data_IF_014930777231
#
_entry.id   IF_014930777231
#
_cell.length_a   1.000
_cell.length_b   1.000
_cell.length_c   1.000
_cell.angle_alpha   90.00
_cell.angle_beta   90.00
_cell.angle_gamma   90.00
#
_symmetry.space_group_name_H-M   'P 1'
#
loop_
_entity.id
_entity.type
_entity.pdbx_description
1 polymer ?
#
# COMPACT_ATOMS: atom_id res chain seq x y z
N UNK A 1 -34.64 -19.94 -17.19
CA UNK A 1 -34.08 -20.01 -18.59
C UNK A 1 -34.38 -18.34 -18.90
N UNK A 2 -33.24 -17.24 -18.83
CA UNK A 2 -33.52 -15.99 -19.12
C UNK A 2 -32.48 -15.79 -20.56
N UNK A 3 -33.47 -15.50 -21.01
CA UNK A 3 -32.26 -15.04 -22.61
C UNK A 3 -31.33 -14.43 -22.84
N UNK A 4 -30.99 -15.40 -23.54
CA UNK A 4 -29.42 -14.58 -23.73
C UNK A 4 -29.51 -13.60 -25.09
N UNK A 5 -29.48 -12.38 -24.61
CA UNK A 5 -29.42 -11.47 -25.58
C UNK A 5 -28.46 -10.65 -26.38
N UNK A 6 -27.31 -11.86 -25.92
CA UNK A 6 -26.12 -11.00 -26.34
C UNK A 6 -25.13 -12.11 -27.10
N UNK A 7 -24.21 -12.50 -27.62
CA UNK A 7 -23.33 -13.25 -27.83
C UNK A 7 -22.15 -13.08 -27.42
N UNK A 8 -22.27 -12.18 -25.62
CA UNK A 8 -21.37 -11.81 -25.03
C UNK A 8 -21.64 -12.22 -23.74
N UNK A 9 -21.08 -13.77 -23.05
CA UNK A 9 -21.05 -14.35 -22.15
C UNK A 9 -20.76 -12.91 -21.06
N UNK A 10 -21.31 -13.51 -19.93
CA UNK A 10 -21.31 -12.35 -18.55
C UNK A 10 -19.70 -12.36 -17.89
N UNK A 11 -19.07 -11.51 -18.14
CA UNK A 11 -17.37 -11.49 -17.50
C UNK A 11 -17.48 -11.88 -16.21
N UNK A 12 -18.92 -11.66 -15.28
CA UNK A 12 -19.03 -12.30 -14.28
C UNK A 12 -19.74 -13.87 -14.44
N UNK A 13 -18.65 -15.06 -14.20
CA UNK A 13 -18.87 -16.05 -13.66
C UNK A 13 -19.26 -15.73 -12.49
N UNK A 14 -20.37 -15.48 -11.83
CA UNK A 14 -20.94 -15.20 -10.62
C UNK A 14 -21.12 -16.71 -10.24
N UNK A 15 -20.08 -17.34 -9.19
CA UNK A 15 -20.13 -18.59 -8.21
C UNK A 15 -20.68 -18.52 -7.22
N UNK A 16 -20.74 -16.93 -6.45
CA UNK A 16 -21.90 -16.84 -5.39
C UNK A 16 -22.34 -15.00 -5.69
N UNK A 17 -23.57 -14.59 -5.48
CA UNK A 17 -24.53 -13.30 -5.41
C UNK A 17 -23.76 -12.29 -4.21
N UNK A 18 -22.80 -12.87 -3.23
CA UNK A 18 -22.14 -12.03 -2.41
C UNK A 18 -21.35 -10.99 -2.85
N UNK A 19 -21.99 -9.49 -2.99
CA UNK A 19 -21.02 -8.52 -3.22
C UNK A 19 -19.67 -8.19 -2.54
N UNK A 20 -18.50 -8.04 -2.82
CA UNK A 20 -17.58 -7.70 -2.42
C UNK A 20 -17.39 -6.08 -1.39
N UNK A 21 -17.84 -6.44 -0.26
CA UNK A 21 -18.00 -5.04 1.23
C UNK A 21 -16.54 -4.51 1.27
N UNK A 22 -15.40 -5.74 1.80
CA UNK A 22 -14.11 -4.98 1.86
C UNK A 22 -12.97 -5.68 1.28
N UNK A 23 -11.84 -5.24 1.78
CA UNK A 23 -10.50 -5.90 1.01
C UNK A 23 -10.83 -7.81 1.41
N UNK A 24 -10.96 -7.86 2.98
CA UNK A 24 -10.92 -9.24 3.37
C UNK A 24 -11.69 -10.33 1.95
N UNK A 25 -12.96 -9.99 1.79
CA UNK A 25 -14.09 -10.64 0.67
C UNK A 25 -13.46 -10.52 -0.52
N UNK A 26 -12.77 -9.69 -0.58
CA UNK A 26 -11.98 -9.49 -2.15
C UNK A 26 -11.10 -10.48 -2.04
N UNK A 27 -9.92 -10.71 -1.05
CA UNK A 27 -8.49 -11.66 -1.33
C UNK A 27 -9.79 -13.00 -1.56
N UNK A 28 -10.77 -13.40 -0.36
CA UNK A 28 -10.73 -14.42 -0.39
C UNK A 28 -11.52 -14.68 -1.90
N UNK A 29 -12.59 -13.94 -2.52
CA UNK A 29 -12.98 -14.53 -3.85
C UNK A 29 -11.88 -14.84 -4.93
N UNK A 30 -10.43 -13.94 -4.99
CA UNK A 30 -9.72 -14.12 -5.73
C UNK A 30 -9.31 -15.63 -5.50
N UNK A 31 -8.69 -16.17 -3.97
CA UNK A 31 -8.46 -17.40 -3.64
C UNK A 31 -9.45 -18.46 -4.29
N UNK A 32 -10.43 -18.18 -4.09
CA UNK A 32 -11.64 -18.98 -4.67
C UNK A 32 -11.22 -19.64 -6.38
N UNK A 33 -11.18 -18.24 -7.10
CA UNK A 33 -11.25 -18.30 -8.90
C UNK A 33 -9.74 -18.90 -8.74
N UNK A 34 -8.08 -19.13 -8.23
CA UNK A 34 -7.18 -19.11 -8.35
C UNK A 34 -7.62 -21.18 -7.70
N UNK A 35 -7.78 -21.20 -7.15
CA UNK A 35 -8.44 -22.85 -6.90
C UNK A 35 -9.08 -23.67 -7.64
N UNK A 36 -10.19 -23.19 -8.36
CA UNK A 36 -10.82 -23.58 -9.62
C UNK A 36 -10.34 -23.80 -11.04
N UNK A 37 -9.04 -22.74 -10.87
CA UNK A 37 -8.64 -22.89 -11.84
C UNK A 37 -7.56 -23.96 -12.33
N UNK A 38 -7.08 -24.40 -10.87
CA UNK A 38 -5.35 -24.76 -10.77
C UNK A 38 -4.98 -25.70 -11.55
N UNK A 39 -4.51 -25.52 -12.99
CA UNK A 39 -3.29 -26.20 -13.89
C UNK A 39 -2.29 -25.68 -13.07
N UNK A 40 -1.29 -26.08 -12.79
CA UNK A 40 -0.34 -25.90 -11.41
C UNK A 40 0.76 -25.30 -11.71
N UNK A 41 0.54 -24.42 -13.42
CA UNK A 41 2.14 -23.89 -13.86
C UNK A 41 1.53 -22.79 -14.54
N UNK A 42 -0.10 -22.41 -14.25
CA UNK A 42 -0.17 -21.07 -14.71
C UNK A 42 0.10 -19.60 -13.84
N UNK A 43 0.56 -18.77 -14.83
CA UNK A 43 1.13 -17.43 -13.62
C UNK A 43 -0.77 -16.32 -13.61
N UNK A 44 -0.72 -15.90 -12.44
CA UNK A 44 -1.47 -15.04 -12.65
C UNK A 44 -1.66 -13.26 -12.52
N UNK A 45 -2.26 -12.74 -13.23
CA UNK A 45 -2.18 -11.11 -12.99
C UNK A 45 -3.10 -10.28 -13.10
N UNK A 46 -3.54 -9.39 -12.68
CA UNK A 46 -4.72 -8.53 -12.27
C UNK A 46 -4.69 -6.95 -13.04
N UNK A 47 -6.05 -6.91 -13.33
CA UNK A 47 -6.38 -5.50 -13.81
C UNK A 47 -7.33 -4.92 -12.76
N UNK A 48 -7.24 -3.45 -12.56
CA UNK A 48 -8.50 -2.80 -12.10
C UNK A 48 -9.01 -2.16 -12.76
N UNK A 49 -9.94 -1.71 -12.96
CA UNK A 49 -11.11 -0.67 -13.79
C UNK A 49 -11.79 0.11 -12.51
N UNK A 50 -11.79 1.30 -12.17
CA UNK A 50 -12.64 2.47 -11.78
C UNK A 50 -13.87 2.10 -12.01
N UNK A 51 -14.69 1.89 -13.13
CA UNK A 51 -15.80 1.80 -13.69
C UNK A 51 -16.03 0.60 -14.30
N UNK A 52 -17.18 0.00 -14.59
CA UNK A 52 -17.95 -1.04 -15.66
C UNK A 52 -18.08 -0.85 -17.03
N UNK A 53 -16.74 -0.58 -17.44
CA UNK A 53 -16.69 0.06 -19.02
C UNK A 53 -17.55 -1.08 -20.17
N UNK A 54 -17.89 -0.39 -20.75
CA UNK A 54 -18.62 -1.07 -21.92
C UNK A 54 -18.00 -2.01 -22.93
N UNK A 55 -16.32 -1.61 -23.17
CA UNK A 55 -15.61 -2.41 -23.37
C UNK A 55 -14.49 -2.46 -22.62
N UNK A 56 -14.45 -3.24 -21.56
CA UNK A 56 -12.84 -3.29 -20.95
C UNK A 56 -11.85 -3.69 -21.26
N UNK A 57 -10.73 -3.62 -20.19
CA UNK A 57 -9.19 -4.33 -20.51
C UNK A 57 -9.02 -3.69 -21.78
N UNK A 58 -8.90 -2.52 -22.60
CA UNK A 58 -8.28 -2.05 -23.92
C UNK A 58 -7.26 -1.07 -23.24
N UNK A 59 -6.41 -1.37 -24.61
CA UNK A 59 -5.39 -0.24 -24.53
C UNK A 59 -5.80 0.99 -24.74
N UNK A 60 -4.63 2.37 -24.21
CA UNK A 60 -5.43 3.33 -24.62
C UNK A 60 -5.12 4.01 -25.82
N UNK A 61 -4.19 3.12 -26.81
CA UNK A 61 -4.20 4.04 -28.14
C UNK A 61 -5.20 3.37 -28.76
N UNK A 62 -6.43 2.49 -28.59
CA UNK A 62 -7.50 2.13 -29.30
C UNK A 62 -8.98 2.69 -28.77
N UNK A 63 -9.01 3.63 -27.89
CA UNK A 63 -9.45 4.79 -27.54
C UNK A 63 -10.10 6.03 -28.89
N UNK A 64 -10.95 6.47 -28.47
CA UNK A 64 -11.35 7.06 -29.95
C UNK A 64 -10.16 8.17 -29.74
N UNK A 65 -9.96 8.66 -31.18
CA UNK A 65 -9.60 9.86 -31.47
C UNK A 65 -8.11 10.26 -31.61
N UNK A 66 -7.55 8.94 -30.78
CA UNK A 66 -5.78 8.47 -30.71
C UNK A 66 -4.66 8.50 -32.03
N UNK A 67 -5.47 7.58 -32.66
CA UNK A 67 -4.80 7.19 -34.43
C UNK A 67 -5.41 7.91 -34.93
N UNK A 68 -6.16 8.59 -34.83
CA UNK A 68 -6.59 9.97 -35.85
C UNK A 68 -6.73 9.42 -37.73
N UNK A 69 -6.58 7.88 -37.47
CA UNK A 69 -6.62 7.13 -39.25
C UNK A 69 -5.04 7.34 -39.75
N UNK A 70 -3.99 7.64 -38.66
CA UNK A 70 -2.55 7.51 -39.18
C UNK A 70 -1.93 6.29 -38.37
N UNK A 71 -1.74 5.45 -39.51
CA UNK A 71 -0.98 3.77 -38.91
C UNK A 71 0.29 4.04 -38.59
N UNK A 72 0.75 4.93 -38.77
CA UNK A 72 2.33 5.24 -38.41
C UNK A 72 2.05 6.07 -37.05
N UNK A 73 1.18 6.35 -36.56
CA UNK A 73 0.88 7.16 -34.99
C UNK A 73 2.02 6.65 -33.94
N UNK A 74 2.26 5.22 -33.92
CA UNK A 74 3.16 4.77 -32.78
C UNK A 74 4.79 5.36 -32.92
N UNK A 75 5.01 4.80 -34.33
CA UNK A 75 6.66 5.39 -35.12
C UNK A 75 6.82 7.00 -34.59
N UNK A 76 5.75 7.46 -34.77
CA UNK A 76 6.04 9.38 -34.60
C UNK A 76 6.11 9.59 -33.21
N UNK A 77 4.89 8.97 -32.45
CA UNK A 77 4.84 9.14 -31.43
C UNK A 77 6.56 8.74 -30.94
N UNK A 78 6.94 7.73 -30.79
CA UNK A 78 8.12 7.19 -30.16
C UNK A 78 9.64 7.84 -30.76
N UNK A 79 9.66 8.29 -32.01
CA UNK A 79 10.63 9.39 -32.69
C UNK A 79 10.32 10.44 -31.93
N UNK A 80 9.51 11.22 -31.83
CA UNK A 80 9.00 12.63 -31.07
C UNK A 80 9.30 12.41 -29.47
N UNK A 81 9.10 11.35 -29.16
CA UNK A 81 9.97 11.32 -27.51
C UNK A 81 11.39 11.17 -27.54
N UNK A 82 11.61 10.49 -28.72
CA UNK A 82 13.29 10.55 -28.45
C UNK A 82 14.04 11.67 -28.61
N UNK A 83 13.38 12.95 -29.66
CA UNK A 83 13.77 13.65 -30.11
C UNK A 83 13.76 14.92 -28.59
N UNK A 84 12.35 14.07 -28.07
CA UNK A 84 12.56 15.78 -26.69
C UNK A 84 13.00 14.91 -25.64
N UNK A 85 14.36 13.78 -25.84
CA UNK A 85 14.90 13.01 -24.73
C UNK A 85 14.02 12.59 -23.42
N UNK A 86 12.85 12.02 -23.98
CA UNK A 86 11.99 11.49 -22.68
C UNK A 86 11.78 10.04 -22.90
N UNK A 87 12.87 9.22 -23.66
CA UNK A 87 13.38 8.27 -23.06
C UNK A 87 14.79 8.31 -23.59
N UNK A 88 15.57 7.50 -23.47
CA UNK A 88 16.63 7.24 -23.63
C UNK A 88 17.21 5.94 -24.76
N UNK A 89 15.97 5.06 -25.29
CA UNK A 89 16.07 3.77 -25.45
C UNK A 89 16.19 3.73 -27.03
N UNK A 90 16.29 2.92 -27.63
CA UNK A 90 16.58 2.61 -28.86
C UNK A 90 15.46 1.53 -29.26
N UNK A 91 14.96 1.01 -28.79
CA UNK A 91 13.94 -0.35 -29.16
C UNK A 91 12.71 0.02 -28.95
N UNK A 92 11.65 0.17 -30.29
CA UNK A 92 10.82 0.37 -29.67
C UNK A 92 9.92 -0.24 -28.81
N UNK A 93 9.79 -1.52 -28.33
CA UNK A 93 9.05 -2.25 -27.25
C UNK A 93 9.57 -1.33 -26.20
N UNK A 94 10.98 -0.85 -25.54
CA UNK A 94 11.01 -0.37 -24.51
C UNK A 94 10.53 1.28 -24.38
N UNK A 95 10.44 1.99 -25.89
CA UNK A 95 9.69 2.87 -25.86
C UNK A 95 8.17 2.87 -25.45
N UNK A 96 7.45 1.53 -25.67
CA UNK A 96 6.13 1.85 -25.61
C UNK A 96 5.84 1.47 -23.64
N UNK A 97 6.70 0.78 -23.62
CA UNK A 97 6.58 0.91 -21.77
C UNK A 97 7.24 2.13 -20.95
N UNK A 98 8.10 3.28 -21.74
CA UNK A 98 8.46 4.33 -21.23
C UNK A 98 7.33 5.26 -21.54
N UNK A 99 6.21 4.88 -23.16
CA UNK A 99 5.17 6.07 -23.12
C UNK A 99 4.48 5.49 -21.82
N UNK A 100 3.78 4.36 -22.25
CA UNK A 100 3.13 3.78 -20.73
C UNK A 100 3.12 4.81 -19.55
N UNK A 101 4.42 4.71 -19.03
CA UNK A 101 4.82 5.33 -17.79
C UNK A 101 4.48 7.33 -18.30
N UNK A 102 4.74 7.79 -19.30
CA UNK A 102 4.74 8.81 -19.70
C UNK A 102 3.35 9.67 -19.58
N UNK A 103 2.44 8.56 -19.71
CA UNK A 103 0.82 8.98 -20.19
C UNK A 103 0.14 8.67 -21.73
N UNK A 104 1.31 8.49 -22.50
CA UNK A 104 1.18 8.58 -23.63
C UNK A 104 0.70 7.52 -24.31
N UNK A 105 -0.05 7.34 -25.60
CA UNK A 105 -1.11 5.76 -25.97
C UNK A 105 -0.06 5.04 -26.76
N UNK A 106 -0.31 3.60 -25.72
CA UNK A 106 0.30 2.60 -26.31
C UNK A 106 -0.38 1.33 -26.40
N UNK A 107 -0.07 0.65 -27.71
CA UNK A 107 -1.16 -0.51 -27.85
C UNK A 107 -1.04 -1.84 -26.24
N UNK A 108 0.10 -1.67 -25.34
CA UNK A 108 0.31 -2.51 -23.99
C UNK A 108 -0.69 -1.91 -22.84
N UNK A 109 -1.92 -3.06 -22.69
CA UNK A 109 -2.65 -2.99 -21.88
C UNK A 109 -1.80 -2.84 -20.21
N UNK A 110 -1.93 -2.18 -19.26
CA UNK A 110 -1.30 -2.71 -17.75
C UNK A 110 -2.18 -3.56 -17.33
N UNK A 111 -1.41 -4.45 -16.65
CA UNK A 111 -1.84 -5.53 -15.81
C UNK A 111 -0.76 -5.74 -14.91
N UNK A 112 -1.00 -5.75 -13.25
CA UNK A 112 -0.46 -6.20 -12.08
C UNK A 112 -0.29 -7.36 -11.64
N UNK A 113 0.73 -7.81 -11.15
CA UNK A 113 1.56 -9.51 -10.62
C UNK A 113 -0.01 -8.88 -8.82
N UNK A 114 -0.06 -7.80 -8.42
CA UNK A 114 -0.55 -7.87 -6.70
C UNK A 114 -2.05 -7.54 -7.36
N UNK A 115 -3.15 -8.33 -7.03
CA UNK A 115 -4.43 -8.18 -6.59
C UNK A 115 -4.81 -7.23 -5.99
N UNK A 116 -3.99 -6.77 -5.15
CA UNK A 116 -4.30 -5.38 -4.23
C UNK A 116 -4.15 -4.32 -4.90
N UNK A 117 -3.16 -4.58 -5.91
CA UNK A 117 -2.88 -3.21 -7.00
C UNK A 117 -3.96 -3.01 -7.62
N UNK A 118 -4.20 -4.33 -8.47
CA UNK A 118 -5.52 -3.79 -8.89
C UNK A 118 -6.67 -3.71 -8.47
N UNK A 119 -7.16 -4.02 -7.05
CA UNK A 119 -8.41 -3.64 -6.55
C UNK A 119 -7.94 -1.92 -6.18
N UNK A 120 -6.65 -1.23 -5.53
CA UNK A 120 -6.84 -0.13 -6.00
C UNK A 120 -6.89 0.87 -7.29
N UNK A 121 -6.64 0.29 -8.49
CA UNK A 121 -7.40 0.92 -9.79
C UNK A 121 -8.70 0.59 -9.60
N UNK A 122 -9.22 -0.19 -9.20
CA UNK A 122 -10.87 -0.41 -9.15
C UNK A 122 -11.63 0.21 -8.32
N UNK A 123 -10.71 0.81 -7.29
CA UNK A 123 -11.48 1.99 -6.36
C UNK A 123 -11.44 2.95 -6.39
N UNK A 124 -9.89 3.65 -6.51
CA UNK A 124 -9.57 5.03 -6.92
C UNK A 124 -9.60 5.45 -8.11
N UNK A 125 -9.64 6.54 -9.10
CA UNK A 125 -9.44 7.14 -9.99
C UNK A 125 -8.27 7.62 -10.28
N UNK A 126 -8.07 8.04 -11.54
CA UNK A 126 -7.05 8.33 -11.89
C UNK A 126 -6.31 9.83 -11.16
N UNK A 127 -4.58 10.01 -10.13
CA UNK A 127 -4.61 10.63 -9.35
C UNK A 127 -4.87 12.24 -10.20
N UNK A 128 -4.71 12.00 -10.97
CA UNK A 128 -5.19 13.73 -11.61
C UNK A 128 -7.37 14.69 -10.98
N UNK A 129 -7.80 13.47 -10.78
CA UNK A 129 -9.21 13.27 -10.38
C UNK A 129 -9.54 13.38 -8.45
N UNK A 130 -10.95 13.53 -8.15
CA UNK A 130 -10.49 13.74 -6.88
C UNK A 130 -10.90 12.54 -6.54
N UNK A 131 -10.46 11.56 -5.43
CA UNK A 131 -10.34 10.40 -4.77
C UNK A 131 -12.42 9.90 -5.14
N UNK A 132 -13.23 10.75 -4.50
CA UNK A 132 -14.39 10.73 -4.59
C UNK A 132 -15.07 10.30 -5.98
N UNK A 133 -14.36 10.87 -6.97
CA UNK A 133 -15.19 11.16 -8.14
C UNK A 133 -16.32 9.90 -8.68
N UNK A 134 -15.65 8.95 -8.51
CA UNK A 134 -16.11 7.78 -9.17
C UNK A 134 -16.42 6.98 -8.05
N UNK A 135 -17.34 7.02 -7.02
CA UNK A 135 -17.75 6.14 -5.37
C UNK A 135 -19.09 6.14 -5.45
N UNK A 136 -19.99 6.83 -7.03
CA UNK A 136 -21.37 6.18 -7.28
C UNK A 136 -21.40 5.45 -8.28
N UNK A 137 -20.15 4.53 -8.93
CA UNK A 137 -19.82 3.80 -9.60
C UNK A 137 -19.47 2.64 -9.71
N UNK A 138 -19.98 1.50 -9.70
CA UNK A 138 -19.24 0.30 -9.51
C UNK A 138 -17.40 0.14 -10.27
N UNK A 139 -16.78 -0.55 -9.48
CA UNK A 139 -15.58 -0.83 -10.45
C UNK A 139 -15.41 -2.27 -10.94
N UNK A 140 -14.25 -2.46 -11.27
CA UNK A 140 -13.98 -4.44 -11.57
C UNK A 140 -12.74 -4.41 -11.48
N UNK A 141 -12.52 -5.55 -11.27
CA UNK A 141 -10.91 -6.28 -11.16
C UNK A 141 -11.20 -7.66 -12.00
N UNK A 142 -10.50 -7.60 -12.81
CA UNK A 142 -9.89 -8.58 -14.05
C UNK A 142 -8.82 -9.50 -13.22
N UNK A 143 -8.77 -11.07 -13.31
CA UNK A 143 -8.31 -11.97 -12.92
C UNK A 143 -7.66 -12.51 -14.57
N UNK A 144 -6.50 -12.62 -14.60
CA UNK A 144 -5.68 -13.03 -15.96
C UNK A 144 -5.09 -14.40 -15.84
N UNK A 145 -5.61 -15.76 -16.07
CA UNK A 145 -4.24 -16.34 -16.16
C UNK A 145 -3.68 -16.74 -17.48
N UNK A 146 -2.25 -16.63 -17.25
CA UNK A 146 -1.40 -16.59 -18.46
C UNK A 146 -0.59 -18.05 -18.19
N UNK A 147 -0.41 -18.88 -19.34
CA UNK A 147 0.08 -19.80 -19.38
C UNK A 147 1.64 -19.95 -19.90
N UNK A 148 2.07 -18.55 -20.79
CA UNK A 148 3.45 -18.20 -21.38
C UNK A 148 3.87 -16.70 -21.54
N UNK A 149 4.97 -16.58 -20.98
CA UNK A 149 5.19 -15.18 -20.44
C UNK A 149 6.53 -14.72 -21.49
N UNK A 150 6.38 -13.47 -22.23
CA UNK A 150 7.26 -12.68 -23.04
C UNK A 150 8.37 -12.31 -22.56
N UNK A 151 9.45 -12.35 -22.79
CA UNK A 151 10.57 -11.09 -21.99
C UNK A 151 11.19 -10.09 -22.81
N UNK A 152 10.88 -9.03 -22.41
CA UNK A 152 10.79 -7.60 -23.02
C UNK A 152 12.52 -7.55 -23.78
N UNK A 153 13.24 -8.05 -23.12
CA UNK A 153 14.63 -8.32 -23.78
C UNK A 153 15.04 -9.27 -24.47
N UNK A 154 13.91 -10.25 -25.01
CA UNK A 154 14.20 -11.51 -25.84
C UNK A 154 14.11 -10.69 -27.08
N UNK A 155 14.55 -11.43 -28.40
CA UNK A 155 14.98 -11.05 -29.57
C UNK A 155 13.58 -11.28 -30.38
N UNK A 156 12.67 -12.62 -30.04
CA UNK A 156 11.59 -13.30 -30.78
C UNK A 156 10.62 -11.43 -30.51
N UNK A 157 10.56 -11.25 -29.07
CA UNK A 157 9.52 -10.29 -28.23
C UNK A 157 9.80 -8.53 -29.46
N UNK A 158 11.35 -8.69 -29.67
CA UNK A 158 11.54 -6.88 -30.07
C UNK A 158 11.09 -7.37 -31.49
N UNK A 159 11.66 -8.51 -31.90
CA UNK A 159 11.10 -8.38 -33.72
C UNK A 159 9.32 -8.52 -33.97
N UNK A 160 9.20 -9.27 -32.74
CA UNK A 160 7.08 -8.73 -33.59
C UNK A 160 7.18 -7.50 -33.05
N UNK A 161 7.22 -6.70 -31.89
CA UNK A 161 6.97 -5.43 -31.74
C UNK A 161 7.45 -4.58 -33.05
N UNK A 162 8.58 -4.79 -33.29
CA UNK A 162 9.08 -4.24 -34.48
C UNK A 162 8.60 -4.92 -36.09
N UNK A 163 8.23 -5.73 -35.86
CA UNK A 163 7.18 -5.65 -37.33
C UNK A 163 6.00 -5.18 -37.29
N UNK A 164 5.19 -5.10 -36.53
CA UNK A 164 4.15 -3.97 -35.83
C UNK A 164 4.21 -2.63 -36.12
N UNK A 165 5.02 -2.24 -35.32
CA UNK A 165 5.60 -0.61 -35.93
C UNK A 165 5.93 -0.46 -37.02
N UNK A 166 6.90 -1.20 -37.59
CA UNK A 166 7.91 -0.57 -38.80
C UNK A 166 6.82 -0.87 -39.52
N UNK A 167 6.01 -2.36 -40.01
CA UNK A 167 4.83 -2.61 -41.20
C UNK A 167 5.86 -2.75 -41.87
N UNK A 168 7.04 -3.44 -42.18
CA UNK A 168 8.00 -4.38 -43.31
C UNK A 168 7.32 -5.67 -43.28
N UNK A 169 6.81 -6.19 -42.38
CA UNK A 169 6.39 -8.20 -42.43
C UNK A 169 5.27 -8.10 -43.66
N UNK A 170 5.32 -8.44 -44.48
CA UNK A 170 4.34 -8.70 -45.34
C UNK A 170 3.37 -9.87 -45.12
N UNK A 171 3.96 -10.93 -44.68
CA UNK A 171 2.54 -12.16 -44.06
C UNK A 171 2.34 -11.91 -43.08
N UNK A 172 2.96 -10.80 -42.24
CA UNK A 172 2.43 -10.63 -40.55
C UNK A 172 1.16 -9.54 -40.65
N UNK A 173 1.42 -8.19 -41.49
CA UNK A 173 0.02 -7.34 -41.76
C UNK A 173 -0.72 -7.16 -42.40
N UNK A 174 -1.96 -7.12 -41.41
CA UNK A 174 -3.02 -6.70 -42.00
C UNK A 174 -3.71 -8.11 -42.21
N UNK A 175 -3.39 -8.82 -41.34
CA UNK A 175 -3.73 -10.16 -40.80
C UNK A 175 -4.78 -10.66 -39.62
N UNK A 176 -6.10 -10.63 -39.45
CA UNK A 176 -6.95 -11.09 -38.39
C UNK A 176 -6.47 -12.35 -37.44
N UNK A 177 -6.12 -12.69 -38.37
CA UNK A 177 -5.43 -14.25 -37.44
C UNK A 177 -4.29 -13.91 -36.68
N UNK A 178 -3.50 -12.72 -36.87
CA UNK A 178 -2.56 -12.10 -35.96
C UNK A 178 -3.08 -11.19 -34.51
N UNK A 179 -4.29 -10.68 -34.72
CA UNK A 179 -4.13 -9.61 -34.31
C UNK A 179 -4.90 -10.45 -33.09
N UNK A 180 -5.40 -11.78 -33.03
CA UNK A 180 -5.23 -12.50 -31.97
C UNK A 180 -4.52 -13.02 -30.63
N UNK A 181 -3.04 -12.79 -31.13
CA UNK A 181 -2.32 -13.07 -30.62
C UNK A 181 -1.41 -12.10 -29.69
N UNK A 182 -2.47 -11.92 -28.70
CA UNK A 182 -1.98 -11.45 -27.27
C UNK A 182 -0.82 -11.93 -26.74
N UNK A 183 -0.09 -11.37 -26.13
CA UNK A 183 1.36 -11.68 -25.52
C UNK A 183 1.48 -10.94 -24.26
N UNK A 184 1.63 -11.75 -23.30
CA UNK A 184 1.54 -11.34 -21.88
C UNK A 184 3.58 -10.90 -22.24
N UNK A 185 3.75 -9.69 -21.88
CA UNK A 185 5.31 -9.10 -21.68
C UNK A 185 5.23 -8.73 -19.97
N UNK A 186 6.62 -9.47 -19.56
CA UNK A 186 6.84 -9.12 -18.42
C UNK A 186 7.74 -7.68 -18.17
N UNK A 187 7.70 -7.25 -17.08
CA UNK A 187 8.22 -6.04 -16.72
C UNK A 187 9.48 -5.97 -16.47
N UNK A 188 10.21 -4.74 -17.69
CA UNK A 188 11.87 -4.53 -16.93
C UNK A 188 11.83 -3.45 -15.63
N UNK A 189 12.55 -4.10 -14.95
CA UNK A 189 12.58 -3.08 -13.72
C UNK A 189 13.47 -1.85 -13.62
N UNK A 190 13.54 -1.27 -14.91
CA UNK A 190 14.19 0.17 -14.88
C UNK A 190 13.36 1.34 -14.44
N UNK A 191 11.99 1.36 -13.89
CA UNK A 191 10.47 2.36 -14.32
C UNK A 191 10.13 1.94 -12.64
N UNK A 192 10.32 3.20 -11.56
CA UNK A 192 9.71 3.29 -10.28
C UNK A 192 8.05 2.83 -10.24
N UNK A 193 7.87 3.20 -11.28
CA UNK A 193 5.95 3.74 -11.50
C UNK A 193 5.70 2.08 -12.03
N UNK A 194 6.44 1.11 -12.57
CA UNK A 194 5.78 -0.18 -12.62
C UNK A 194 6.49 -1.14 -11.70
N UNK A 195 7.58 -0.61 -11.29
CA UNK A 195 8.12 -1.73 -9.72
C UNK A 195 7.10 -1.83 -8.78
N UNK A 196 6.22 0.05 -8.16
CA UNK A 196 5.75 0.25 -7.11
C UNK A 196 4.17 -0.33 -7.53
N UNK A 197 3.77 -0.12 -9.11
CA UNK A 197 2.57 -1.06 -9.37
C UNK A 197 2.67 -2.69 -9.34
N UNK A 198 4.05 -3.67 -9.31
CA UNK A 198 4.26 -4.54 -9.65
C UNK A 198 3.47 -5.01 -11.18
N UNK A 199 3.81 -3.70 -12.03
CA UNK A 199 3.15 -4.25 -13.34
C UNK A 199 3.93 -4.81 -14.50
N UNK A 200 2.91 -5.53 -15.18
CA UNK A 200 3.00 -6.25 -16.25
C UNK A 200 2.33 -5.54 -17.94
N UNK A 201 2.52 -6.00 -19.01
CA UNK A 201 1.70 -6.03 -20.20
C UNK A 201 1.10 -7.14 -20.72
N UNK A 202 -0.01 -6.79 -21.39
CA UNK A 202 -0.48 -7.37 -22.55
C UNK A 202 -0.86 -6.70 -23.99
N UNK A 203 0.37 -7.19 -24.49
CA UNK A 203 0.63 -6.45 -25.99
C UNK A 203 -0.67 -7.00 -26.70
N UNK A 204 -0.82 -6.15 -27.21
CA UNK A 204 -2.34 -6.04 -28.15
C UNK A 204 -1.60 -5.83 -29.70
N UNK A 205 -1.48 -6.68 -30.73
CA UNK A 205 -0.62 -6.96 -31.87
C UNK A 205 -1.66 -6.11 -33.30
N UNK A 206 -3.15 -6.05 -33.27
CA UNK A 206 -3.79 -5.41 -34.22
C UNK A 206 -3.98 -3.93 -34.53
N UNK A 207 -4.27 -3.35 -35.20
CA UNK A 207 -4.90 -2.02 -35.73
C UNK A 207 -6.31 -1.97 -35.06
N UNK A 208 -6.85 -2.79 -34.99
CA UNK A 208 -7.92 -2.51 -34.20
C UNK A 208 -7.98 -3.05 -32.78
N UNK A 209 -8.85 -3.04 -32.09
CA UNK A 209 -8.88 -3.73 -30.54
C UNK A 209 -10.07 -5.02 -30.48
N UNK A 210 -9.31 -5.70 -30.95
CA UNK A 210 -9.49 -7.37 -30.36
C UNK A 210 -9.71 -7.39 -29.82
N UNK A 211 -10.65 -8.01 -28.43
CA UNK A 211 -11.29 -8.53 -27.39
C UNK A 211 -10.21 -9.81 -26.85
N UNK A 212 -9.69 -9.59 -25.56
CA UNK A 212 -9.35 -11.01 -25.17
C UNK A 212 -10.40 -12.09 -24.73
N UNK A 213 -9.57 -12.90 -24.59
CA UNK A 213 -10.30 -14.57 -24.87
C UNK A 213 -10.96 -14.36 -23.93
N UNK A 214 -12.15 -14.84 -23.70
CA UNK A 214 -13.00 -15.28 -22.47
C UNK A 214 -12.22 -16.31 -21.70
N UNK A 215 -11.79 -16.70 -21.97
CA UNK A 215 -11.20 -18.20 -21.85
C UNK A 215 -10.17 -17.52 -20.73
N UNK A 216 -9.91 -16.17 -20.95
CA UNK A 216 -8.12 -15.83 -20.62
C UNK A 216 -8.37 -15.47 -18.97
N UNK A 217 -9.86 -15.58 -18.22
CA UNK A 217 -9.83 -14.57 -17.21
C UNK A 217 -11.05 -14.27 -16.45
N UNK A 218 -11.56 -14.01 -15.46
CA UNK A 218 -12.67 -13.55 -14.54
C UNK A 218 -12.66 -12.08 -14.36
N UNK A 219 -13.94 -11.83 -14.04
CA UNK A 219 -13.97 -10.41 -13.32
C UNK A 219 -14.95 -10.06 -12.00
N UNK A 220 -14.08 -9.58 -11.17
CA UNK A 220 -14.64 -9.79 -9.64
C UNK A 220 -15.31 -7.78 -9.58
N UNK A 221 -16.55 -7.83 -9.47
CA UNK A 221 -17.47 -5.83 -9.83
C UNK A 221 -17.22 -5.97 -8.03
N UNK A 222 -17.10 -4.70 -7.95
CA UNK A 222 -16.66 -3.72 -6.61
C UNK A 222 -17.82 -2.75 -6.35
N UNK A 223 -18.84 -3.17 -5.78
CA UNK A 223 -19.90 -1.56 -5.28
C UNK A 223 -19.27 -0.27 -5.23
N UNK A 224 -19.98 0.65 -5.53
CA UNK A 224 -19.58 1.77 -5.63
C UNK A 224 -18.99 2.29 -3.99
N UNK A 225 -20.32 1.94 -3.57
CA UNK A 225 -20.28 2.23 -1.92
C UNK A 225 -19.17 1.73 -1.08
N UNK A 226 -18.52 0.28 -1.34
CA UNK A 226 -17.68 -0.31 -0.78
C UNK A 226 -16.26 0.50 -0.71
N UNK A 227 -16.20 1.16 -2.27
CA UNK A 227 -14.54 1.85 -2.60
C UNK A 227 -14.64 2.95 -1.01
N UNK A 228 -14.74 3.49 -0.89
CA UNK A 228 -14.45 4.10 0.57
C UNK A 228 -13.80 3.47 1.73
N UNK A 229 -14.51 2.53 2.30
CA UNK A 229 -13.90 1.22 3.31
C UNK A 229 -12.64 0.62 2.88
N UNK A 230 -12.77 0.05 1.43
CA UNK A 230 -11.99 -0.71 0.84
C UNK A 230 -10.38 0.45 0.85
N UNK A 231 -10.61 1.13 -0.24
CA UNK A 231 -9.49 2.74 -0.06
C UNK A 231 -8.86 2.63 1.18
N UNK A 232 -9.54 2.71 2.23
CA UNK A 232 -9.40 3.33 3.95
C UNK A 232 -8.28 1.71 4.28
N UNK A 233 -8.85 0.59 3.67
CA UNK A 233 -8.16 -0.36 4.46
C UNK A 233 -7.13 -1.01 3.84
N UNK A 234 -6.91 -0.92 2.72
CA UNK A 234 -5.66 -1.06 1.44
C UNK A 234 -4.55 -0.03 2.04
N UNK A 235 -4.73 1.59 2.64
CA UNK A 235 -4.11 2.32 3.01
C UNK A 235 -3.48 2.35 4.59
N UNK A 236 -4.61 1.29 5.36
CA UNK A 236 -3.52 1.49 6.56
C UNK A 236 -3.38 0.11 6.84
N UNK A 237 -3.57 -0.78 6.48
CA UNK A 237 -3.44 -2.71 6.74
C UNK A 237 -2.35 -2.82 5.50
N UNK A 238 -2.30 -2.41 4.14
CA UNK A 238 -1.51 -2.25 3.31
C UNK A 238 -0.60 -1.86 2.76
N UNK A 239 -0.33 -0.45 3.38
CA UNK A 239 0.16 0.63 2.77
C UNK A 239 0.23 1.05 1.38
N UNK A 240 -1.07 0.63 0.47
CA UNK A 240 -1.58 0.82 -0.60
C UNK A 240 -2.02 2.17 -0.83
N UNK A 241 -1.54 3.22 -1.61
CA UNK A 241 -2.71 4.53 -1.35
C UNK A 241 -1.41 5.34 -2.88
N UNK A 242 -2.66 6.77 -3.29
CA UNK A 242 -1.44 7.12 -4.00
C UNK A 242 -0.23 7.55 -4.62
N UNK A 243 0.15 7.56 -3.00
CA UNK A 243 1.77 7.68 -3.44
C UNK A 243 2.67 6.43 -3.51
N UNK A 244 2.18 5.79 -2.96
CA UNK A 244 2.98 4.02 -3.30
C UNK A 244 2.57 3.50 -4.47
N UNK A 245 0.91 3.79 -5.05
CA UNK A 245 1.52 2.99 -6.45
C UNK A 245 1.64 3.81 -7.58
N UNK A 246 1.73 5.32 -7.03
CA UNK A 246 2.12 6.70 -8.32
C UNK A 246 3.63 7.38 -7.23
N UNK A 247 4.81 6.92 -7.56
CA UNK A 247 5.79 7.24 -6.53
C UNK A 247 6.41 8.64 -7.16
N UNK A 248 5.75 9.40 -8.30
CA UNK A 248 6.53 10.98 -8.50
C UNK A 248 6.34 11.74 -7.39
N UNK A 249 7.35 12.51 -7.32
CA UNK A 249 7.51 13.55 -6.13
C UNK A 249 6.23 14.05 -5.85
N UNK A 250 5.19 14.67 -6.75
CA UNK A 250 4.07 15.51 -6.80
C UNK A 250 2.56 14.75 -6.10
N UNK A 251 2.92 13.25 -6.06
CA UNK A 251 1.97 12.73 -5.16
C UNK A 251 2.32 12.06 -4.03
N UNK A 252 3.99 12.14 -3.32
CA UNK A 252 4.43 11.72 -2.24
C UNK A 252 4.01 12.73 -1.23
N UNK A 253 4.20 14.66 -1.80
CA UNK A 253 4.01 15.41 -0.92
C UNK A 253 2.85 15.42 0.17
N UNK A 254 1.93 14.96 0.04
CA UNK A 254 0.76 14.89 1.19
C UNK A 254 1.40 14.02 2.13
N UNK A 255 1.72 12.98 1.49
CA UNK A 255 1.93 11.64 2.71
C UNK A 255 3.59 11.99 3.57
N UNK A 256 4.38 12.59 2.55
CA UNK A 256 5.63 13.39 3.90
C UNK A 256 4.77 14.42 4.54
N UNK A 257 4.54 15.12 3.98
CA UNK A 257 3.92 16.30 4.88
C UNK A 257 2.99 15.64 6.19
N UNK A 258 2.54 15.09 6.14
CA UNK A 258 1.60 14.28 7.19
C UNK A 258 2.64 13.03 8.12
N UNK A 259 3.72 13.03 7.54
CA UNK A 259 4.84 12.26 8.53
C UNK A 259 5.52 13.20 9.08
N UNK A 260 5.83 14.19 8.46
CA UNK A 260 7.40 15.28 9.18
C UNK A 260 6.16 15.90 10.20
N UNK A 261 5.12 15.82 10.78
CA UNK A 261 4.07 16.62 11.38
C UNK A 261 4.50 15.37 12.88
N UNK A 262 4.82 14.44 12.35
CA UNK A 262 5.41 13.35 13.66
C UNK A 262 6.60 13.14 13.85
N UNK A 263 7.19 13.37 13.06
CA UNK A 263 8.67 13.25 13.04
C UNK A 263 9.48 13.90 14.16
N UNK A 264 10.32 13.25 14.92
CA UNK A 264 11.20 14.17 16.35
C UNK A 264 11.99 13.99 15.69
N UNK A 265 12.58 15.37 15.43
CA UNK A 265 13.70 16.19 14.80
C UNK A 265 14.62 16.50 16.42
N UNK A 266 14.05 16.54 17.61
CA UNK A 266 15.08 17.33 18.42
C UNK A 266 16.08 16.59 18.65
N UNK A 267 17.02 17.76 19.28
CA UNK A 267 18.53 17.45 19.30
C UNK A 267 19.05 15.96 20.39
N UNK A 268 19.82 15.30 19.54
CA UNK A 268 20.19 14.39 21.01
C UNK A 268 21.05 14.85 21.64
N UNK A 269 20.38 14.96 23.55
CA UNK A 269 21.06 15.80 24.20
C UNK A 269 20.77 14.69 25.70
N UNK A 270 20.86 14.79 26.61
CA UNK A 270 20.28 13.72 27.90
C UNK A 270 19.45 13.91 28.47
N UNK A 271 18.76 15.41 28.57
CA UNK A 271 17.66 16.12 28.26
C UNK A 271 16.32 15.55 27.87
N UNK A 272 16.51 15.42 26.68
CA UNK A 272 15.70 14.61 25.89
C UNK A 272 16.03 13.31 25.87
N UNK A 273 16.56 12.70 26.17
CA UNK A 273 16.51 11.47 26.37
C UNK A 273 15.89 10.82 27.56
N UNK A 274 15.97 12.03 28.66
CA UNK A 274 15.32 12.05 30.02
C UNK A 274 14.13 12.00 29.85
N UNK A 275 13.32 12.64 29.18
CA UNK A 275 12.02 13.22 28.63
C UNK A 275 11.52 12.05 27.67
N UNK A 276 11.92 11.37 27.07
CA UNK A 276 11.71 10.12 26.23
C UNK A 276 11.66 8.80 27.05
N UNK A 277 12.60 9.23 27.90
CA UNK A 277 12.46 7.46 28.86
C UNK A 277 11.40 7.79 30.04
N UNK A 278 10.65 9.14 30.24
CA UNK A 278 10.03 9.21 30.84
C UNK A 278 8.52 9.50 30.46
N UNK A 279 8.53 9.52 29.14
CA UNK A 279 7.15 9.57 28.19
C UNK A 279 7.00 7.83 27.74
N UNK A 280 8.12 7.40 27.94
CA UNK A 280 7.94 5.52 27.34
C UNK A 280 7.00 4.98 28.42
N UNK A 281 7.94 5.47 29.63
CA UNK A 281 6.54 4.96 31.04
C UNK A 281 5.64 5.31 31.43
N UNK A 282 5.25 6.81 30.79
CA UNK A 282 3.81 7.22 30.89
C UNK A 282 2.26 6.48 29.95
N UNK A 283 3.26 5.91 28.63
CA UNK A 283 2.47 5.09 27.50
C UNK A 283 2.07 3.84 27.86
N UNK A 284 3.42 3.27 29.17
CA UNK A 284 3.17 1.55 29.50
C UNK A 284 2.47 1.64 30.66
N UNK A 285 2.31 2.83 31.21
CA UNK A 285 1.30 3.26 32.38
C UNK A 285 -0.35 2.93 32.05
N UNK A 286 -0.24 3.95 30.83
CA UNK A 286 -1.51 4.18 30.08
C UNK A 286 -2.33 2.32 29.71
N UNK A 287 -0.80 1.93 29.06
CA UNK A 287 -1.52 0.29 28.45
C UNK A 287 -1.81 -0.67 29.76
N UNK A 288 -0.98 -0.45 30.56
CA UNK A 288 -1.59 -1.39 31.49
C UNK A 288 -3.07 -0.99 32.61
N UNK A 289 -3.44 0.20 32.17
CA UNK A 289 -4.28 0.81 32.59
C UNK A 289 -5.57 0.37 32.08
N UNK A 290 -5.17 0.55 31.04
CA UNK A 290 -6.67 -0.14 29.40
C UNK A 290 -6.69 -1.48 29.84
N UNK A 291 -5.49 -2.38 29.73
CA UNK A 291 -5.41 -3.80 30.19
C UNK A 291 -6.31 -4.04 31.43
N UNK A 292 -6.12 -3.85 32.21
CA UNK A 292 -7.03 -3.79 33.44
C UNK A 292 -8.11 -3.75 33.51
N UNK A 293 -8.43 -2.37 32.72
CA UNK A 293 -10.07 -2.11 32.60
C UNK A 293 -10.69 -3.34 31.50
N UNK A 294 -10.52 -3.70 30.83
CA UNK A 294 -10.27 -4.69 29.73
C UNK A 294 -10.44 -6.07 30.41
N UNK A 295 -9.76 -6.26 31.47
CA UNK A 295 -10.14 -7.71 32.26
C UNK A 295 -11.18 -7.52 33.06
N UNK A 296 -11.47 -6.20 33.22
CA UNK A 296 -13.02 -6.38 33.91
C UNK A 296 -14.66 -6.67 32.93
N UNK A 297 -14.16 -6.30 31.99
CA UNK A 297 -15.53 -5.96 30.53
C UNK A 297 -15.79 -7.95 29.87
N UNK A 298 -14.75 -8.36 29.92
CA UNK A 298 -14.49 -9.87 29.26
C UNK A 298 -15.12 -10.85 30.14
N UNK A 299 -15.45 -10.88 31.44
CA UNK A 299 -15.60 -12.23 31.94
C UNK A 299 -15.70 -12.52 33.38
N UNK A 300 -15.52 -11.30 34.03
CA UNK A 300 -15.85 -11.07 35.82
C UNK A 300 -16.98 -11.08 36.15
N UNK A 301 -17.44 -11.67 37.00
CA UNK A 301 -17.89 -11.12 37.88
C UNK A 301 -18.38 -10.19 38.40
N UNK A 302 -19.27 -8.98 38.45
CA UNK A 302 -18.87 -7.82 39.03
C UNK A 302 -18.74 -7.69 40.37
N UNK A 303 -17.79 -7.51 40.87
CA UNK A 303 -16.64 -7.14 41.85
C UNK A 303 -15.00 -8.41 42.53
N UNK A 304 -15.33 -8.97 41.03
CA UNK A 304 -13.74 -9.16 41.10
C UNK A 304 -12.37 -8.69 40.95
N UNK A 305 -11.61 -8.54 42.17
CA UNK A 305 -10.15 -7.66 41.95
C UNK A 305 -9.35 -8.15 40.42
N UNK A 306 -8.85 -7.32 40.00
CA UNK A 306 -7.93 -7.34 38.63
C UNK A 306 -6.81 -8.33 39.89
N UNK A 307 -6.45 -9.70 39.39
CA UNK A 307 -5.58 -10.63 39.66
C UNK A 307 -3.86 -10.21 40.57
N UNK A 308 -3.78 -10.49 41.51
CA UNK A 308 -2.43 -9.38 42.62
C UNK A 308 -1.19 -9.14 41.50
N UNK A 309 -1.18 -10.22 40.58
CA UNK A 309 0.16 -10.30 39.80
C UNK A 309 0.24 -9.27 38.58
N UNK A 310 -1.04 -9.16 38.49
CA UNK A 310 -1.04 -7.79 37.23
C UNK A 310 -0.60 -6.96 37.92
N UNK A 311 -0.80 -6.34 39.20
CA UNK A 311 -0.63 -5.45 39.80
C UNK A 311 0.73 -5.09 40.08
N UNK A 312 1.47 -6.77 41.11
CA UNK A 312 3.10 -6.83 40.66
C UNK A 312 4.06 -6.50 39.85
N UNK A 313 3.19 -6.96 38.81
CA UNK A 313 3.67 -6.44 37.25
C UNK A 313 3.79 -5.11 37.19
N UNK A 314 2.55 -4.47 37.31
CA UNK A 314 2.48 -2.41 37.21
C UNK A 314 3.86 -2.10 38.12
N UNK A 315 3.48 -2.63 39.29
CA UNK A 315 4.71 -1.57 40.29
C UNK A 315 6.07 -1.82 40.04
N UNK A 316 6.34 -3.70 39.34
CA UNK A 316 7.72 -3.66 38.84
C UNK A 316 8.13 -2.72 37.73
N UNK A 317 7.17 -2.73 36.49
CA UNK A 317 7.39 -1.50 35.79
C UNK A 317 8.22 -0.05 36.22
N UNK A 318 7.09 -0.22 36.71
CA UNK A 318 7.55 1.39 37.55
C UNK A 318 8.85 1.50 38.19
N UNK A 319 8.73 0.53 39.09
CA UNK A 319 10.26 0.69 39.87
C UNK A 319 11.23 0.43 39.42
N UNK A 320 11.00 -0.43 38.01
CA UNK A 320 12.43 -0.75 36.85
C UNK A 320 12.92 1.26 36.21
N UNK A 321 12.18 1.67 36.36
CA UNK A 321 11.68 3.12 35.54
C UNK A 321 12.49 4.00 37.05
N UNK A 322 11.94 3.73 38.17
CA UNK A 322 12.87 4.40 39.45
C UNK A 322 13.65 4.53 39.44
N UNK A 323 14.28 3.01 39.61
CA UNK A 323 15.84 2.60 39.43
C UNK A 323 16.70 3.29 38.81
N UNK A 324 16.00 2.94 37.47
CA UNK A 324 16.76 3.87 36.24
C UNK A 324 17.19 5.09 36.84
N UNK A 325 16.08 5.97 37.04
CA UNK A 325 16.20 7.56 37.10
C UNK A 325 17.23 7.44 38.46
N UNK A 326 16.84 6.46 39.53
CA UNK A 326 17.63 7.16 40.43
C UNK A 326 19.41 6.81 40.09
N UNK A 327 19.48 5.98 39.98
CA UNK A 327 20.98 4.98 39.05
C UNK A 327 21.36 6.32 38.45
N UNK A 328 20.92 6.85 37.18
CA UNK A 328 21.44 8.20 36.56
C UNK A 328 21.82 9.37 37.28
N UNK A 329 20.68 9.84 38.21
CA UNK A 329 20.76 10.70 39.26
C UNK A 329 22.10 10.53 39.71
N UNK A 330 22.19 9.89 40.68
CA UNK A 330 23.37 9.51 41.48
C UNK A 330 24.89 9.58 41.00
N UNK A 331 24.65 8.88 39.51
CA UNK A 331 25.97 8.81 38.68
C UNK A 331 26.60 10.17 38.61
N UNK A 332 25.51 10.90 37.64
CA UNK A 332 25.09 12.36 37.33
C UNK A 332 25.26 13.19 38.43
N UNK A 333 25.13 13.18 39.59
CA UNK A 333 25.67 14.19 40.94
C UNK A 333 27.02 13.85 41.13
N UNK A 334 27.60 12.38 41.24
CA UNK A 334 29.10 11.84 41.57
C UNK A 334 29.55 12.84 40.41
N UNK A 335 29.42 12.92 39.62
CA UNK A 335 30.48 13.51 37.93
C UNK A 335 31.11 12.66 37.43
N UNK A 336 30.63 11.39 37.21
CA UNK A 336 30.56 10.18 36.36
C UNK A 336 29.83 10.20 35.15
N UNK A 337 30.39 11.13 34.64
CA UNK A 337 29.80 10.75 32.84
C UNK A 337 29.70 9.38 32.38
N UNK A 338 28.91 9.44 31.74
CA UNK A 338 29.00 7.97 30.58
C UNK A 338 29.02 8.56 29.40
N UNK A 339 30.08 9.76 28.92
CA UNK A 339 30.65 10.23 27.63
C UNK A 339 31.86 10.56 27.28
N UNK A 340 32.19 10.44 26.41
CA UNK A 340 33.78 10.50 25.91
C UNK A 340 33.89 11.92 26.07
N UNK A 341 36.04 12.06 26.55
CA UNK A 341 36.14 13.69 26.41
C UNK A 341 36.01 14.81 25.87
N UNK A 342 35.09 15.55 25.90
CA UNK A 342 34.85 16.99 25.26
C UNK A 342 33.47 17.11 25.12
N UNK A 343 32.22 16.58 25.73
CA UNK A 343 30.96 16.89 26.11
C UNK A 343 30.30 17.18 27.51
N UNK A 344 31.18 18.16 27.80
CA UNK A 344 30.44 18.82 29.18
C UNK A 344 28.74 18.50 29.26
N UNK A 345 28.52 17.93 30.47
CA UNK A 345 26.60 17.51 30.22
C UNK A 345 26.01 19.08 30.13
N UNK A 346 24.96 18.99 29.27
CA UNK A 346 24.61 20.05 28.82
C UNK A 346 22.78 20.24 29.97
N UNK A 347 23.10 18.92 31.03
CA UNK A 347 21.62 19.06 31.47
C UNK A 347 22.14 19.57 32.89
N UNK A 348 21.34 20.52 33.15
CA UNK A 348 21.32 21.45 34.40
C UNK A 348 20.33 20.60 35.19
N UNK A 349 20.65 20.88 36.81
CA UNK A 349 19.80 20.26 37.75
C UNK A 349 18.46 20.76 37.85
N UNK A 350 17.78 21.96 37.29
CA UNK A 350 16.54 22.34 36.84
C UNK A 350 15.70 21.21 35.68
N UNK A 351 16.43 20.73 35.17
CA UNK A 351 15.91 19.64 33.84
C UNK A 351 15.63 18.57 34.66
N UNK A 352 17.01 18.23 35.56
CA UNK A 352 16.76 17.02 35.81
C UNK A 352 15.56 16.38 36.53
N UNK A 353 15.73 17.71 37.86
CA UNK A 353 14.37 17.83 39.00
C UNK A 353 12.83 18.06 38.05
N UNK A 354 12.79 18.78 36.84
CA UNK A 354 11.44 18.86 36.08
C UNK A 354 11.24 17.12 35.61
N UNK A 355 12.13 16.58 34.96
CA UNK A 355 11.81 15.13 34.64
C UNK A 355 10.98 14.18 35.76
N UNK A 356 12.13 14.17 36.85
CA UNK A 356 11.52 13.64 38.00
C UNK A 356 10.28 14.42 38.30
N UNK A 357 9.94 15.14 38.55
CA UNK A 357 8.52 16.18 38.84
C UNK A 357 7.45 15.37 38.31
N UNK A 358 7.70 15.07 36.60
CA UNK A 358 6.41 14.75 35.87
C UNK A 358 6.56 13.13 35.88
N UNK A 359 7.79 12.68 36.16
CA UNK A 359 7.71 10.91 36.42
C UNK A 359 7.25 10.63 37.91
N UNK A 360 7.05 11.84 39.10
CA UNK A 360 6.10 11.54 40.12
C UNK A 360 5.20 11.46 40.04
N UNK A 361 4.53 13.18 39.33
CA UNK A 361 2.57 13.12 38.67
C UNK A 361 2.39 12.00 37.58
N UNK A 362 3.16 11.23 36.82
CA UNK A 362 2.50 10.14 36.17
C UNK A 362 1.98 9.15 36.84
N UNK A 363 3.13 8.61 38.20
CA UNK A 363 2.70 7.76 39.20
C UNK A 363 1.71 8.27 39.82
N UNK A 364 1.57 9.15 40.46
CA UNK A 364 0.50 9.90 41.61
C UNK A 364 -1.16 9.39 40.41
N UNK A 365 -1.13 10.31 39.06
CA UNK A 365 -2.16 10.07 38.39
C UNK A 365 -2.43 8.50 38.67
N UNK A 366 -1.65 8.12 37.71
CA UNK A 366 -1.83 6.35 37.51
C UNK A 366 -2.63 5.80 38.99
N UNK A 367 -1.96 5.73 40.33
CA UNK A 367 -2.12 5.25 41.37
C UNK A 367 -4.08 5.85 41.53
N UNK A 368 -3.99 7.18 41.29
CA UNK A 368 -5.51 7.72 41.23
C UNK A 368 -6.35 6.93 40.15
N UNK A 369 -6.01 6.79 39.35
CA UNK A 369 -7.23 6.27 38.46
C UNK A 369 -6.98 4.55 38.59
N UNK A 370 -6.08 4.33 39.05
CA UNK A 370 -6.46 2.56 39.94
C UNK A 370 -7.28 2.29 40.46
N UNK A 371 -7.31 3.56 41.63
CA UNK A 371 -8.48 3.34 43.04
C UNK A 371 -9.49 3.97 42.35
N UNK A 372 -9.78 5.17 41.58
CA UNK A 372 -11.48 5.38 40.30
C UNK A 372 -11.67 4.07 39.98
N UNK A 373 -11.42 3.40 39.29
CA UNK A 373 -11.60 2.39 38.44
C UNK A 373 -11.91 0.75 39.44
N UNK A 374 -11.75 1.15 40.50
CA UNK A 374 -11.73 -0.22 42.12
C UNK A 374 -10.53 -1.21 40.99
N UNK A 375 -9.39 -0.81 40.63
CA UNK A 375 -8.53 -2.24 40.02
C UNK A 375 -7.48 -2.52 41.37
N UNK A 376 -7.35 -1.74 42.02
CA UNK A 376 -6.52 -1.98 43.04
C UNK A 376 -5.81 -1.04 43.81
N UNK A 377 -4.68 -1.15 44.30
CA UNK A 377 -3.55 -0.09 45.30
C UNK A 377 -1.89 -0.88 44.93
N UNK A 378 -1.30 0.12 44.34
CA UNK A 378 0.02 -0.13 44.29
C UNK A 378 0.98 0.70 45.74
N UNK A 379 1.99 0.71 45.81
CA UNK A 379 2.76 0.99 46.38
C UNK A 379 2.90 2.33 46.07
N UNK A 380 2.15 3.57 45.79
CA UNK A 380 2.62 4.70 45.39
C UNK A 380 3.46 5.38 45.84
N UNK A 381 3.93 5.49 47.13
CA UNK A 381 5.23 6.20 47.97
C UNK A 381 6.14 5.49 47.87
N UNK A 382 6.25 4.34 47.37
CA UNK A 382 7.43 3.33 47.65
C UNK A 382 7.74 3.67 45.97
N UNK A 383 7.22 4.08 45.07
CA UNK A 383 7.26 4.07 43.98
C UNK A 383 7.89 5.76 43.32
N UNK A 384 7.62 6.31 44.33
CA UNK A 384 7.71 8.04 44.15
C UNK A 384 9.77 8.28 44.14
N UNK A 385 10.24 8.76 43.35
CA UNK A 385 11.54 9.31 43.49
C UNK A 385 11.73 10.89 44.35
N UNK A 386 12.68 11.07 45.05
CA UNK A 386 13.30 11.86 45.95
C UNK A 386 14.57 12.22 45.75
N UNK A 387 14.84 13.23 45.56
CA UNK A 387 16.58 13.72 44.97
C UNK A 387 16.77 14.71 46.58
N UNK A 388 17.43 14.15 47.35
CA UNK A 388 17.87 14.90 48.08
C UNK A 388 18.77 16.39 47.87
#
# INVERSE_FOLDING_TARGET
>A
MAAVRSNILPKEKNIRDEWVRDVSQFIKRVNEYIQVKSSADSTVVYRGEPEVYPSPCRPNIFRKGVMDGNRFFEKSLFDTMRQNKLTGESRYLDNAIDAQHGEFPSRLLDVSYNCLTALYFAVTPYYHNREDALDGKDGMVFLFFVDEIFSPSAQNTNDNYDAIIKRDCGWYQDKQLFEKNHKFIDHTKLNNRIIAQQGAFILFPGDEPENLPECMGYGIRIPGEAKPLIRRELKQLFGIHTGSIYPEIINLVGELSSKSKKLNTEEFNCKNELLYAWRQMEKELDYYLDYAIGLGKNGRKHGEAVPVQVLMHMEHVIDSYRKGFLEFARDWQDGKEPGQEGQKGDLRMEDLKMVIEKYNQSVEEFSRNLQQYGIGEISEKMLLIRLD
#
